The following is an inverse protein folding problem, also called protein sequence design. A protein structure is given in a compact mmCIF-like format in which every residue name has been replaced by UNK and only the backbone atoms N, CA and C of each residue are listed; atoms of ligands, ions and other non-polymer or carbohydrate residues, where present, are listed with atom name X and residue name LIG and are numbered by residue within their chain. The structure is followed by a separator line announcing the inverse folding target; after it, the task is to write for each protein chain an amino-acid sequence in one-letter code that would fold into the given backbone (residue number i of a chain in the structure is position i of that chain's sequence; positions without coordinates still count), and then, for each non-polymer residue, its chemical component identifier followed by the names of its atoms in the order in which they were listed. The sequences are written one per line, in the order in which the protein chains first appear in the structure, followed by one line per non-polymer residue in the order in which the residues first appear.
data_IF_182842872278
#
_entry.id   IF_182842872278
#
_cell.length_a   1.000
_cell.length_b   1.000
_cell.length_c   1.000
_cell.angle_alpha   90.00
_cell.angle_beta   90.00
_cell.angle_gamma   90.00
#
_symmetry.space_group_name_H-M   'P 1'
#
loop_
_entity.id
_entity.type
_entity.pdbx_description
1 polymer ?
#
# COMPACT_ATOMS: atom_id res chain seq x y z
N UNK A 1 -0.15 10.87 -14.83
CA UNK A 1 -1.06 9.56 -13.65
C UNK A 1 -0.63 8.18 -13.84
N UNK A 2 -0.22 7.73 -13.16
CA UNK A 2 0.38 5.70 -13.49
C UNK A 2 -1.17 5.35 -13.07
N UNK A 3 -1.25 4.81 -13.63
CA UNK A 3 -2.57 3.53 -13.54
C UNK A 3 -2.49 2.70 -12.54
N UNK A 4 -3.79 2.67 -11.65
CA UNK A 4 -3.54 2.11 -10.60
C UNK A 4 -3.19 0.31 -10.12
N UNK A 5 -3.53 -0.18 -11.28
CA UNK A 5 -2.97 -1.69 -11.76
C UNK A 5 -1.24 -1.63 -12.00
N UNK A 6 -1.07 -0.71 -12.99
CA UNK A 6 0.93 0.00 -12.70
C UNK A 6 1.01 -0.47 -11.47
N UNK A 7 0.50 0.21 -10.69
CA UNK A 7 1.09 0.71 -9.46
C UNK A 7 1.14 -0.05 -8.33
N UNK A 8 -0.14 -1.30 -8.48
CA UNK A 8 0.10 -2.30 -7.68
C UNK A 8 0.43 -3.17 -7.66
N UNK A 9 0.62 -4.06 -9.22
CA UNK A 9 2.22 -4.63 -9.43
C UNK A 9 3.36 -4.16 -9.30
N UNK A 10 3.88 -3.03 -9.32
CA UNK A 10 5.21 -2.55 -9.39
C UNK A 10 5.08 -2.52 -7.51
N UNK A 11 4.15 -2.32 -6.65
CA UNK A 11 4.09 -2.44 -5.23
C UNK A 11 4.17 -4.10 -4.92
N UNK A 12 3.47 -5.06 -5.60
CA UNK A 12 3.44 -6.27 -5.20
C UNK A 12 5.33 -6.64 -5.53
N UNK A 13 5.65 -6.40 -6.74
CA UNK A 13 7.20 -6.65 -7.07
C UNK A 13 7.91 -6.45 -6.51
N UNK A 14 8.03 -4.72 -5.81
CA UNK A 14 8.80 -4.32 -4.86
C UNK A 14 8.76 -5.28 -3.38
N UNK A 15 7.60 -5.09 -2.63
CA UNK A 15 6.92 -5.97 -1.59
C UNK A 15 8.06 -7.34 -1.49
N UNK A 16 7.32 -8.54 -2.91
CA UNK A 16 8.16 -9.92 -3.29
C UNK A 16 10.00 -9.40 -3.04
N UNK A 17 10.05 -8.77 -3.72
CA UNK A 17 11.59 -8.49 -3.77
C UNK A 17 12.47 -8.32 -1.92
N UNK A 18 11.58 -7.50 -1.23
CA UNK A 18 11.93 -7.12 0.05
C UNK A 18 11.74 -8.49 0.73
N UNK A 19 11.13 -9.63 0.40
CA UNK A 19 10.46 -10.56 0.86
C UNK A 19 9.48 -10.68 1.97
N UNK A 20 8.39 -9.32 1.38
CA UNK A 20 7.69 -9.33 2.42
C UNK A 20 5.89 -9.63 1.65
N UNK A 21 4.84 -10.00 1.85
CA UNK A 21 3.86 -10.74 1.23
C UNK A 21 2.82 -9.18 1.66
N UNK A 22 2.36 -9.02 0.79
CA UNK A 22 0.96 -7.76 0.31
C UNK A 22 0.15 -8.21 -0.64
N UNK A 23 -1.32 -8.09 0.30
CA UNK A 23 -2.56 -9.06 -0.37
C UNK A 23 -2.82 -7.59 -1.66
N UNK A 24 -3.80 -7.99 -2.92
CA UNK A 24 -4.27 -7.10 -3.57
C UNK A 24 -5.28 -5.80 -2.68
N UNK A 25 -5.91 -6.03 -2.05
CA UNK A 25 -6.73 -5.06 -1.19
C UNK A 25 -5.99 -4.33 -0.94
N UNK A 26 -4.77 -4.28 0.06
CA UNK A 26 -3.70 -3.73 0.52
C UNK A 26 -3.24 -2.60 -1.03
N UNK A 27 -2.63 -3.55 -1.79
CA UNK A 27 -1.59 -2.84 -2.77
C UNK A 27 -3.15 -1.93 -3.87
N UNK A 28 -4.04 -2.31 -3.38
CA UNK A 28 -5.30 -1.26 -3.90
C UNK A 28 -5.34 0.05 -3.50
N UNK A 29 -5.14 -0.07 -1.66
CA UNK A 29 -5.67 1.16 -1.43
C UNK A 29 -4.11 1.59 -1.38
N UNK A 30 -3.11 1.55 -1.33
CA UNK A 30 -1.95 2.04 -1.71
C UNK A 30 -1.72 2.91 -2.78
N UNK A 31 -2.55 2.39 -3.48
CA UNK A 31 -2.40 2.68 -5.15
C UNK A 31 -3.67 3.81 -5.42
N UNK A 32 -4.87 3.66 -4.46
CA UNK A 32 -5.55 4.66 -4.63
C UNK A 32 -5.15 5.68 -3.77
N UNK A 33 -4.33 6.09 -2.63
CA UNK A 33 -4.72 7.00 -2.16
C UNK A 33 -3.21 7.52 -2.53
N UNK A 34 -2.02 7.01 -3.13
CA UNK A 34 -1.11 7.54 -3.83
C UNK A 34 -1.48 8.42 -5.33
N UNK A 35 -3.00 8.08 -5.23
CA UNK A 35 -3.32 8.71 -6.87
C UNK A 35 -2.18 9.32 -7.86
N UNK A 36 -1.98 7.61 -8.63
CA UNK A 36 -1.07 7.77 -9.91
C UNK A 36 0.41 8.24 -9.49
N UNK A 37 0.74 8.57 -8.22
CA UNK A 37 2.64 9.21 -8.26
C UNK A 37 3.21 7.54 -7.43
N UNK A 38 3.73 7.14 -8.09
CA UNK A 38 4.76 6.27 -8.08
C UNK A 38 5.62 6.38 -6.90
N UNK A 39 6.24 7.67 -6.59
CA UNK A 39 6.84 7.96 -5.32
C UNK A 39 5.97 7.99 -3.83
N UNK A 40 5.00 8.45 -4.17
CA UNK A 40 4.51 8.65 -3.16
C UNK A 40 3.42 6.50 -2.46
N UNK A 41 3.48 6.04 -3.22
CA UNK A 41 3.03 4.63 -3.60
C UNK A 41 4.05 3.76 -2.54
N UNK A 42 5.44 4.20 -3.39
CA UNK A 42 6.87 3.30 -2.99
C UNK A 42 6.65 3.82 -1.88
N UNK A 43 6.52 4.73 -0.86
CA UNK A 43 7.03 5.49 0.10
C UNK A 43 6.11 4.74 1.07
N UNK A 44 5.14 4.94 0.91
CA UNK A 44 3.76 4.16 1.99
C UNK A 44 4.68 2.81 1.96
N UNK A 45 4.70 1.67 1.04
CA UNK A 45 5.04 1.01 0.98
C UNK A 45 6.80 0.29 2.61
N UNK A 46 7.52 1.31 1.62
CA UNK A 46 8.77 1.29 2.63
C UNK A 46 8.44 2.01 4.05
N UNK A 47 7.54 2.66 4.34
CA UNK A 47 6.82 2.73 6.10
C UNK A 47 6.58 1.69 6.32
N UNK A 48 5.80 0.64 5.58
CA UNK A 48 4.83 -0.33 5.60
C UNK A 48 6.00 -1.51 6.09
N UNK A 49 6.84 -1.53 5.27
CA UNK A 49 8.09 -2.42 5.44
C UNK A 49 9.09 -2.34 6.36
N UNK A 50 9.52 -0.87 6.86
CA UNK A 50 9.86 -0.48 8.20
C UNK A 50 9.26 -0.69 9.17
N UNK A 51 7.53 -0.87 9.24
CA UNK A 51 7.19 -1.60 10.29
C UNK A 51 7.58 -2.83 11.08
N UNK A 52 8.29 -3.62 10.12
CA UNK A 52 9.18 -4.78 10.80
C UNK A 52 7.83 -5.83 10.47
N UNK A 53 6.99 -5.85 10.05
CA UNK A 53 6.16 -6.67 9.76
C UNK A 53 5.82 -7.33 8.29
N UNK A 54 6.09 -8.70 8.13
CA UNK A 54 6.74 -9.58 6.89
C UNK A 54 5.60 -9.45 5.99
N UNK A 55 4.32 -9.24 6.76
CA UNK A 55 3.08 -9.61 6.13
C UNK A 55 2.32 -7.97 5.98
N UNK A 56 2.06 -7.38 5.22
CA UNK A 56 1.79 -6.15 4.77
C UNK A 56 0.12 -6.25 4.58
N UNK A 57 -1.17 -6.28 6.14
CA UNK A 57 -2.41 -6.45 5.98
C UNK A 57 -3.34 -4.87 5.57
N UNK A 58 -4.37 -5.12 4.94
CA UNK A 58 -5.05 -4.03 4.93
C UNK A 58 -5.18 -2.69 5.92
N UNK A 59 -5.08 -3.84 7.07
CA UNK A 59 -5.33 -2.71 8.87
C UNK A 59 -4.20 -2.11 8.43
N UNK A 60 -2.74 -2.54 8.49
CA UNK A 60 -1.60 -1.87 8.66
C UNK A 60 -1.57 -0.31 7.80
N UNK A 61 -1.63 -1.49 6.26
CA UNK A 61 -1.67 -0.01 5.09
C UNK A 61 -2.51 0.81 5.61
N UNK A 62 -4.00 0.93 6.44
CA UNK A 62 -4.86 1.74 6.43
C UNK A 62 -4.35 2.80 7.99
N UNK A 63 -3.67 1.81 8.67
CA UNK A 63 -3.20 2.85 9.71
C UNK A 63 -2.13 3.96 9.55
N UNK A 64 -1.50 3.48 7.93
CA UNK A 64 -0.10 4.56 7.85
C UNK A 64 -0.53 5.17 7.26
N UNK A 65 -1.65 4.90 6.22
CA UNK A 65 -1.87 5.97 5.31
C UNK A 65 -3.02 7.23 5.72
N UNK A 66 -2.94 7.01 7.33
CA UNK A 66 -4.20 7.85 8.04
C UNK A 66 -5.37 7.78 6.99
N UNK A 67 -5.77 6.60 6.64
CA UNK A 67 -7.00 6.41 5.95
C UNK A 67 -8.12 6.09 7.01
N UNK A 68 -9.31 6.97 7.23
CA UNK A 68 -10.44 6.50 8.67
C UNK A 68 -10.78 4.84 7.80
N UNK A 69 -10.97 4.72 9.20
CA UNK A 69 -11.37 3.52 8.81
C UNK A 69 -13.19 3.11 8.08
N UNK A 70 -13.81 1.86 7.74
CA UNK A 70 -14.66 2.28 7.23
C UNK A 70 -15.93 2.62 8.05
N UNK A 71 -16.01 3.11 8.92
CA UNK A 71 -16.78 3.47 9.82
C UNK A 71 -17.20 5.04 10.22
N UNK A 72 -16.68 5.76 8.89
CA UNK A 72 -17.19 7.01 9.59
C UNK A 72 -17.84 7.87 7.87
N UNK A 73 -18.53 6.75 7.73
CA UNK A 73 -19.70 7.15 6.51
C UNK A 73 -21.09 7.13 7.57
N UNK A 74 -21.89 7.50 8.20
CA UNK A 74 -23.21 7.87 8.64
C UNK A 74 -23.63 9.12 8.47
#
# INVERSE_FOLDING_TARGET
KISEEVLKKALKNIAQKEGFEIDDGTAGLIALCAEGSFRDAQGILDQLISSGEKKITEETARRFLSAPPRELIE
#
